data_IF_272552330596
#
_entry.id   IF_272552330596
#
_cell.length_a   1.000
_cell.length_b   1.000
_cell.length_c   1.000
_cell.angle_alpha   90.00
_cell.angle_beta   90.00
_cell.angle_gamma   90.00
#
_symmetry.space_group_name_H-M   'P 1'
#
loop_
_entity.id
_entity.type
_entity.pdbx_description
1 polymer ?
#
# COMPACT_ATOMS: atom_id res chain seq x y z
N UNK A 1 -33.17 -2.40 -11.84
CA UNK A 1 -32.75 -3.14 -13.47
C UNK A 1 -31.29 -2.48 -13.65
N UNK A 2 -30.24 -2.51 -12.99
CA UNK A 2 -29.02 -2.08 -13.03
C UNK A 2 -28.13 -2.45 -14.17
N UNK A 3 -28.42 -1.11 -14.96
CA UNK A 3 -27.30 -1.19 -16.46
C UNK A 3 -26.12 -1.81 -16.13
N UNK A 4 -26.31 -3.41 -16.88
CA UNK A 4 -24.46 -3.80 -17.28
C UNK A 4 -23.44 -3.46 -18.12
N UNK A 5 -24.15 -1.87 -18.43
CA UNK A 5 -23.51 -1.72 -19.41
C UNK A 5 -22.28 -0.35 -18.92
N UNK A 6 -21.99 0.16 -17.86
CA UNK A 6 -20.81 0.85 -17.72
C UNK A 6 -19.62 -0.27 -17.76
N UNK A 7 -18.77 -0.33 -18.98
CA UNK A 7 -17.66 -0.54 -18.95
C UNK A 7 -16.83 0.10 -18.41
N UNK A 8 -15.89 -0.42 -17.26
CA UNK A 8 -15.36 0.32 -16.65
C UNK A 8 -13.88 1.01 -17.59
N UNK A 9 -14.57 1.49 -18.87
CA UNK A 9 -13.35 1.98 -19.57
C UNK A 9 -12.94 3.35 -19.18
N UNK A 10 -11.57 3.03 -18.88
CA UNK A 10 -10.52 4.71 -18.53
C UNK A 10 -11.40 5.47 -17.01
N UNK A 11 -11.98 4.57 -16.12
CA UNK A 11 -12.83 5.09 -15.02
C UNK A 11 -11.25 5.54 -13.90
N UNK A 12 -10.85 6.57 -14.09
CA UNK A 12 -9.90 7.87 -13.81
C UNK A 12 -8.94 6.72 -12.93
N UNK A 13 -7.53 6.62 -12.95
CA UNK A 13 -6.34 7.23 -12.03
C UNK A 13 -7.63 8.03 -11.03
N UNK A 14 -7.69 7.60 -10.07
CA UNK A 14 -7.29 7.77 -8.66
C UNK A 14 -6.24 8.59 -8.03
N UNK A 15 -5.13 8.73 -8.44
CA UNK A 15 -4.06 9.46 -7.87
C UNK A 15 -3.88 9.73 -6.35
N UNK A 16 -4.69 9.43 -5.77
CA UNK A 16 -4.54 9.97 -4.14
C UNK A 16 -2.80 9.65 -3.63
N UNK A 17 -2.59 10.50 -3.66
CA UNK A 17 -1.32 10.80 -2.64
C UNK A 17 -1.70 10.40 -1.20
N UNK A 18 -1.73 9.62 -1.27
CA UNK A 18 -1.68 9.05 0.42
C UNK A 18 -0.40 9.37 1.04
N UNK A 19 -0.65 9.90 2.26
CA UNK A 19 0.93 10.31 3.07
C UNK A 19 0.93 9.18 3.82
N UNK A 20 2.14 8.87 3.80
CA UNK A 20 2.91 7.00 4.78
C UNK A 20 2.20 7.86 6.20
N UNK A 21 2.35 8.54 6.68
CA UNK A 21 1.79 8.42 7.34
C UNK A 21 -0.03 8.15 7.77
N UNK A 22 -0.93 8.24 7.07
CA UNK A 22 -2.16 8.02 6.86
C UNK A 22 -1.89 6.51 6.34
N UNK A 23 -1.20 5.64 6.16
CA UNK A 23 -1.35 4.13 5.66
C UNK A 23 -0.08 3.71 7.12
N UNK A 24 0.84 3.97 7.87
CA UNK A 24 1.13 3.79 9.25
C UNK A 24 -0.01 3.95 10.06
N UNK A 25 -1.04 4.83 10.08
CA UNK A 25 -1.95 4.75 11.34
C UNK A 25 -3.67 3.57 10.63
N UNK A 26 -3.24 3.31 9.47
CA UNK A 26 -3.81 2.03 8.95
C UNK A 26 -3.20 0.28 8.94
N UNK A 27 -2.39 0.77 9.55
CA UNK A 27 -1.33 -0.46 8.95
C UNK A 27 -1.29 -1.32 10.20
N UNK A 28 -1.18 -2.84 10.03
CA UNK A 28 -1.55 -3.87 10.48
C UNK A 28 -0.16 -4.04 11.67
N UNK A 29 -0.05 -3.21 12.67
CA UNK A 29 0.64 -2.81 13.95
C UNK A 29 1.06 -3.96 14.67
N UNK A 30 -0.18 -4.70 15.05
CA UNK A 30 -0.22 -5.75 15.86
C UNK A 30 -0.05 -6.86 15.25
N UNK A 31 -0.32 -7.23 14.12
CA UNK A 31 0.41 -8.35 13.01
C UNK A 31 2.26 -8.15 12.89
N UNK A 32 2.04 -6.85 12.42
CA UNK A 32 3.52 -6.29 12.59
C UNK A 32 4.66 -6.97 13.89
N UNK A 33 4.16 -6.86 15.24
CA UNK A 33 4.91 -6.65 16.58
C UNK A 33 4.58 -8.17 16.76
N UNK A 34 3.78 -8.79 16.14
CA UNK A 34 3.86 -10.44 16.63
C UNK A 34 4.89 -11.40 15.88
N UNK A 35 4.92 -10.88 14.96
CA UNK A 35 5.96 -11.19 13.73
C UNK A 35 7.59 -10.88 14.19
N UNK A 36 7.24 -9.68 15.01
CA UNK A 36 8.37 -9.56 16.00
C UNK A 36 9.00 -10.36 17.05
N UNK A 37 8.08 -11.46 17.39
CA UNK A 37 7.98 -12.24 18.49
C UNK A 37 7.09 -11.58 19.70
N UNK A 38 6.95 -10.16 19.38
CA UNK A 38 6.01 -9.91 21.00
C UNK A 38 4.94 -10.88 21.21
N UNK A 39 4.34 -10.42 22.09
CA UNK A 39 2.98 -11.41 22.48
C UNK A 39 1.69 -10.20 22.91
N UNK A 40 2.48 -9.47 23.39
CA UNK A 40 1.48 -8.22 24.22
C UNK A 40 0.58 -7.49 22.46
N UNK A 41 -0.71 -7.52 22.59
CA UNK A 41 -1.45 -6.51 21.68
C UNK A 41 -0.65 -4.48 21.30
N UNK A 42 -0.79 -4.49 20.08
CA UNK A 42 -0.50 -2.87 20.01
C UNK A 42 -2.00 -2.15 20.22
N UNK A 43 -1.42 -1.13 21.25
CA UNK A 43 0.13 -0.14 21.33
C UNK A 43 0.28 -0.70 22.59
N UNK A 44 -0.06 -1.69 23.61
CA UNK A 44 0.33 -2.04 24.75
C UNK A 44 1.97 -2.94 24.97
N UNK A 45 2.26 -3.35 23.31
CA UNK A 45 3.66 -3.94 23.24
C UNK A 45 4.74 -2.82 23.43
N UNK A 46 4.54 -1.37 23.32
CA UNK A 46 5.40 -0.37 23.01
C UNK A 46 5.20 0.11 24.75
N UNK A 47 4.54 -0.15 25.85
CA UNK A 47 4.59 0.49 26.99
C UNK A 47 5.47 -0.82 27.61
N UNK A 48 5.12 -2.09 27.31
CA UNK A 48 5.88 -3.19 28.17
C UNK A 48 7.19 -3.42 27.33
N UNK A 49 8.08 -3.13 26.46
CA UNK A 49 9.19 -3.44 25.64
C UNK A 49 9.75 -2.03 24.83
N UNK A 50 11.01 -1.39 25.61
CA UNK A 50 11.90 -0.52 25.56
C UNK A 50 11.99 -0.31 24.05
N UNK A 51 12.45 -2.02 23.51
CA UNK A 51 12.78 -2.02 21.96
C UNK A 51 11.80 -2.00 21.07
N UNK A 52 10.63 -2.19 21.44
CA UNK A 52 9.36 -1.84 20.62
C UNK A 52 8.92 -0.39 20.44
N UNK A 53 9.44 0.55 21.69
CA UNK A 53 8.88 1.31 21.85
C UNK A 53 9.79 2.24 20.92
N UNK A 54 11.19 2.01 20.54
CA UNK A 54 12.23 2.46 20.12
C UNK A 54 12.17 2.49 18.36
N UNK A 55 11.53 1.16 18.35
CA UNK A 55 11.53 0.54 17.12
C UNK A 55 9.92 1.68 16.45
N UNK A 56 8.95 1.27 17.05
CA UNK A 56 7.81 2.32 16.95
C UNK A 56 8.48 3.68 16.34
N UNK A 57 8.89 4.57 17.12
CA UNK A 57 9.37 5.85 17.16
C UNK A 57 9.97 5.84 16.25
N UNK A 58 11.22 5.16 15.81
CA UNK A 58 12.15 5.44 14.52
C UNK A 58 11.40 5.17 13.28
N UNK A 59 10.69 4.35 13.58
CA UNK A 59 9.56 4.08 11.74
C UNK A 59 8.35 5.30 11.73
N UNK A 60 8.06 5.86 12.76
CA UNK A 60 6.74 7.13 12.50
C UNK A 60 7.86 8.49 12.56
N UNK A 61 9.34 8.47 13.04
CA UNK A 61 10.44 9.49 12.88
C UNK A 61 10.30 9.56 11.15
N UNK A 62 11.00 8.48 11.02
CA UNK A 62 11.79 8.24 8.86
C UNK A 62 10.62 8.39 8.31
N UNK A 63 9.43 8.00 8.87
CA UNK A 63 8.24 8.05 8.13
C UNK A 63 7.87 9.85 7.65
N UNK A 64 7.77 10.41 8.87
CA UNK A 64 7.61 11.86 9.38
C UNK A 64 9.22 12.69 8.35
N UNK A 65 10.13 12.28 8.45
CA UNK A 65 11.38 12.77 7.95
C UNK A 65 11.25 12.57 6.18
N UNK A 66 10.61 11.73 6.02
CA UNK A 66 10.77 11.52 4.25
C UNK A 66 9.19 11.94 3.93
N UNK A 67 8.81 12.72 4.64
CA UNK A 67 7.57 13.38 3.60
C UNK A 67 7.64 15.11 4.20
N UNK A 68 8.79 14.79 4.92
CA UNK A 68 9.12 17.03 5.13
C UNK A 68 8.99 17.69 3.65
N UNK A 69 8.25 19.17 3.71
CA UNK A 69 8.52 19.67 2.48
C UNK A 69 9.40 20.37 2.07
N UNK A 70 10.21 20.84 3.77
CA UNK A 70 11.58 21.39 3.14
C UNK A 70 13.13 20.92 2.82
N UNK A 71 12.46 19.67 2.78
CA UNK A 71 13.59 18.79 1.97
C UNK A 71 12.30 18.13 0.72
N UNK A 72 13.22 17.90 -0.87
CA UNK A 72 12.98 17.77 -1.75
C UNK A 72 11.56 16.44 -1.18
N UNK A 73 10.43 15.81 -1.40
CA UNK A 73 9.88 14.81 -0.62
C UNK A 73 10.28 13.20 -0.91
N UNK A 74 10.99 13.08 -0.23
CA UNK A 74 11.55 11.39 -0.50
C UNK A 74 10.93 10.38 -0.89
N UNK A 75 10.12 10.19 0.30
CA UNK A 75 8.54 9.68 0.04
C UNK A 75 7.53 9.82 -0.60
N UNK A 76 7.17 9.07 -2.14
CA UNK A 76 6.54 9.57 -2.63
C UNK A 76 5.33 8.34 -2.49
N UNK A 77 4.28 8.23 -2.48
CA UNK A 77 3.32 7.04 -2.13
C UNK A 77 2.34 7.62 -3.19
N UNK A 78 2.05 6.62 -4.31
CA UNK A 78 1.31 7.11 -5.02
C UNK A 78 0.48 5.64 -5.77
N UNK A 79 -0.85 5.34 -5.29
CA UNK A 79 -1.73 4.64 -5.68
C UNK A 79 -2.39 4.93 -7.34
N UNK A 80 -2.11 3.96 -8.05
CA UNK A 80 -3.02 4.21 -9.25
C UNK A 80 -3.63 2.85 -9.23
N UNK A 81 -4.84 3.17 -10.00
CA UNK A 81 -5.93 1.51 -10.20
C UNK A 81 -6.55 1.88 -11.60
N UNK A 82 -6.50 0.71 -12.27
CA UNK A 82 -6.80 0.41 -13.68
C UNK A 82 -7.59 -0.91 -13.67
N UNK A 83 -8.38 -1.12 -14.18
CA UNK A 83 -9.52 -2.64 -14.41
C UNK A 83 -9.52 -2.86 -15.95
N UNK A 84 -9.78 -4.01 -15.87
CA UNK A 84 -10.60 -5.08 -16.79
C UNK A 84 -11.13 -5.52 -16.56
N UNK A 85 -12.23 -5.84 -17.39
CA UNK A 85 -13.54 -6.91 -17.67
C UNK A 85 -12.51 -8.29 -17.81
N UNK A 86 -12.87 -9.36 -17.39
CA UNK A 86 -12.57 -10.86 -17.73
C UNK A 86 -13.47 -11.22 -18.62
N UNK A 87 -13.11 -12.41 -19.59
CA UNK A 87 -14.25 -13.22 -20.15
C UNK A 87 -15.42 -14.22 -19.44
N UNK A 88 -14.91 -14.16 -18.16
CA UNK A 88 -15.53 -15.01 -16.98
C UNK A 88 -16.40 -14.34 -16.72
N UNK A 89 -16.58 -13.03 -16.62
CA UNK A 89 -17.46 -12.11 -16.01
C UNK A 89 -16.81 -11.46 -15.01
N UNK A 90 -15.58 -11.43 -14.36
CA UNK A 90 -15.30 -11.02 -12.99
C UNK A 90 -14.69 -9.59 -13.60
N UNK A 91 -14.14 -8.77 -12.52
CA UNK A 91 -13.47 -7.23 -12.91
C UNK A 91 -12.07 -8.05 -12.06
N UNK A 92 -11.06 -7.52 -13.22
CA UNK A 92 -9.69 -7.91 -12.25
C UNK A 92 -9.17 -6.41 -12.59
N UNK A 93 -8.37 -5.56 -11.65
CA UNK A 93 -7.54 -4.25 -11.43
C UNK A 93 -6.15 -4.49 -10.92
N UNK A 94 -4.96 -3.62 -11.15
CA UNK A 94 -3.96 -3.31 -10.53
C UNK A 94 -4.21 -2.45 -9.88
N UNK A 95 -3.33 -2.35 -8.54
CA UNK A 95 -2.84 -1.28 -7.93
C UNK A 95 -1.11 -1.00 -7.95
N UNK A 96 -0.57 -0.13 -7.47
CA UNK A 96 0.31 0.65 -7.13
C UNK A 96 0.76 0.52 -5.96
N UNK A 97 1.78 0.25 -5.20
CA UNK A 97 2.19 0.92 -4.15
C UNK A 97 3.83 2.16 -4.72
N UNK A 98 4.21 3.16 -5.08
CA UNK A 98 5.17 3.69 -5.26
C UNK A 98 6.04 3.88 -4.19
N UNK A 99 7.19 3.39 -3.87
CA UNK A 99 7.94 4.04 -2.60
C UNK A 99 9.33 4.66 -2.88
N UNK A 100 9.17 6.16 -2.74
CA UNK A 100 10.87 6.31 -3.38
C UNK A 100 11.40 6.48 -2.37
N UNK A 101 12.47 7.13 -2.29
CA UNK A 101 13.22 7.98 -1.08
C UNK A 101 13.76 7.19 0.54
N UNK A 102 13.99 6.13 0.37
CA UNK A 102 14.21 5.08 1.45
C UNK A 102 15.56 4.78 1.75
N UNK A 103 16.28 5.40 0.28
CA UNK A 103 17.75 4.79 -0.08
C UNK A 103 18.76 4.97 0.94
N UNK A 104 18.71 6.27 2.28
CA UNK A 104 19.19 6.31 2.92
C UNK A 104 18.85 6.10 4.61
N UNK A 105 17.71 5.16 4.22
CA UNK A 105 17.22 4.37 5.66
C UNK A 105 18.12 3.22 5.72
N UNK A 106 18.32 2.49 6.92
CA UNK A 106 18.70 1.35 7.70
C UNK A 106 18.12 0.11 7.06
N UNK A 107 19.01 -0.56 6.45
CA UNK A 107 18.25 -1.71 5.35
C UNK A 107 16.79 -2.23 6.16
N UNK A 108 17.56 -2.73 7.81
CA UNK A 108 16.27 -3.55 8.77
C UNK A 108 15.00 -2.31 8.59
N UNK A 109 15.44 -1.43 9.10
CA UNK A 109 13.87 -0.18 9.26
C UNK A 109 13.25 -0.30 8.15
N UNK A 110 14.06 0.02 6.87
CA UNK A 110 13.28 0.05 5.34
C UNK A 110 12.80 -1.17 5.08
N UNK A 111 12.78 -2.41 5.32
CA UNK A 111 12.31 -3.45 5.31
C UNK A 111 10.96 -3.49 5.94
N UNK A 112 11.32 -3.01 7.34
CA UNK A 112 9.77 -2.98 8.67
C UNK A 112 8.73 -1.81 7.99
N UNK A 113 9.43 -0.72 7.49
CA UNK A 113 8.28 0.18 6.98
C UNK A 113 7.48 0.14 5.65
N UNK A 114 8.43 -0.71 4.67
CA UNK A 114 7.79 -1.23 3.38
C UNK A 114 6.80 -1.85 3.92
N UNK A 115 7.04 -3.45 4.65
CA UNK A 115 6.04 -3.96 5.41
C UNK A 115 4.61 -3.21 5.78
N UNK A 116 5.14 -2.44 6.71
CA UNK A 116 3.71 -1.65 7.44
C UNK A 116 2.94 -0.61 6.36
N UNK A 117 3.70 0.30 5.39
CA UNK A 117 3.35 0.64 4.61
C UNK A 117 1.85 -0.19 3.57
N UNK A 118 2.59 -1.40 3.25
CA UNK A 118 1.91 -2.72 2.41
C UNK A 118 0.66 -3.14 3.86
N UNK A 119 0.68 -3.09 4.38
CA UNK A 119 -0.25 -3.80 5.80
C UNK A 119 -1.72 -2.45 5.19
N UNK A 120 -1.16 -0.98 5.33
CA UNK A 120 -1.73 -0.13 5.44
C UNK A 120 -2.27 0.08 4.17
N UNK A 121 -1.70 -0.15 3.12
CA UNK A 121 -1.54 0.67 1.49
C UNK A 121 -3.26 -1.22 1.07
N UNK A 122 -2.79 -2.15 1.90
CA UNK A 122 -3.93 -3.14 1.95
C UNK A 122 -5.63 -2.76 2.45
N UNK A 123 -5.38 -2.24 3.90
CA UNK A 123 -6.26 -1.94 4.74
C UNK A 123 -7.22 -0.56 3.86
N UNK A 124 -6.58 0.57 3.28
CA UNK A 124 -6.96 1.98 2.30
C UNK A 124 -7.46 1.54 1.28
N UNK A 125 -6.99 0.23 0.95
CA UNK A 125 -7.30 0.18 -0.82
C UNK A 125 -8.55 -0.48 -0.44
N UNK A 126 -9.35 -1.57 1.01
CA UNK A 126 -10.32 -2.27 0.78
C UNK A 126 -10.89 -1.52 1.81
N UNK A 127 -10.77 -0.08 1.80
CA UNK A 127 -11.84 0.38 2.95
C UNK A 127 -12.68 1.42 1.90
N UNK A 128 -11.33 1.62 0.89
CA UNK A 128 -12.32 2.62 -0.35
C UNK A 128 -12.64 2.23 -1.40
N UNK A 129 -12.54 1.06 -1.49
CA UNK A 129 -13.66 -0.01 -2.44
C UNK A 129 -14.80 -0.19 -2.17
N UNK A 130 -14.54 -0.92 -0.88
CA UNK A 130 -15.99 -1.05 0.29
C UNK A 130 -16.71 0.30 0.43
N UNK A 131 -16.42 1.40 0.08
CA UNK A 131 -17.21 2.48 0.28
C UNK A 131 -18.27 2.62 -0.90
N UNK A 132 -17.66 2.00 -1.93
CA UNK A 132 -17.94 2.06 -3.29
C UNK A 132 -19.12 0.80 -3.70
N UNK A 133 -19.29 0.04 -2.60
CA UNK A 133 -20.02 -1.60 -2.43
C UNK A 133 -19.48 -2.34 -3.22
N UNK A 134 -18.31 -1.88 -3.71
CA UNK A 134 -17.47 -3.68 -3.60
C UNK A 134 -16.25 -4.39 -2.53
N UNK A 135 -16.68 -5.57 -2.60
CA UNK A 135 -15.54 -6.68 -1.45
C UNK A 135 -14.66 -6.70 -2.22
N UNK A 136 -13.11 -6.07 -2.19
CA UNK A 136 -12.17 -6.31 -2.81
C UNK A 136 -11.11 -7.75 -2.11
N UNK A 137 -10.78 -8.21 -3.56
CA UNK A 137 -9.61 -9.17 -2.81
C UNK A 137 -8.45 -8.80 -3.22
N UNK A 138 -7.24 -8.37 -2.44
CA UNK A 138 -6.66 -7.68 -2.36
C UNK A 138 -5.51 -8.84 -2.51
N UNK A 139 -4.14 -8.60 -3.62
CA UNK A 139 -3.00 -9.67 -3.38
C UNK A 139 -1.81 -8.76 -3.79
N UNK A 140 -0.67 -8.72 -3.35
CA UNK A 140 0.25 -8.17 -3.86
C UNK A 140 1.20 -9.19 -5.05
N UNK A 141 1.76 -8.81 -5.71
CA UNK A 141 2.43 -9.83 -6.53
C UNK A 141 3.98 -8.99 -7.40
N UNK A 142 4.84 -9.79 -7.29
CA UNK A 142 6.26 -9.06 -8.26
C UNK A 142 5.39 -8.63 -9.67
N UNK A 143 5.00 -9.33 -10.49
CA UNK A 143 4.57 -8.84 -11.60
C UNK A 143 3.09 -9.31 -12.00
N UNK A 144 2.32 -8.36 -12.47
CA UNK A 144 1.23 -8.54 -12.94
C UNK A 144 0.69 -9.52 -13.82
N UNK A 145 -0.32 -10.21 -13.58
CA UNK A 145 -0.67 -11.24 -14.69
C UNK A 145 -0.46 -10.48 -16.02
N UNK A 146 -0.51 -10.94 -16.78
CA UNK A 146 -0.10 -10.84 -18.62
C UNK A 146 -1.60 -9.97 -18.64
N UNK A 147 -2.61 -10.20 -18.43
CA UNK A 147 -3.99 -9.28 -18.50
C UNK A 147 -4.09 -7.96 -18.41
N UNK A 148 -3.23 -7.76 -17.15
CA UNK A 148 -3.02 -6.37 -16.78
C UNK A 148 -1.56 -5.91 -16.57
N UNK A 149 -0.69 -6.48 -17.30
CA UNK A 149 0.92 -5.95 -17.64
C UNK A 149 1.20 -4.80 -19.05
N UNK A 150 -0.01 -4.81 -19.74
CA UNK A 150 -0.31 -3.26 -20.69
C UNK A 150 -0.31 -2.30 -19.67
N UNK A 151 -1.64 -2.11 -18.41
CA UNK A 151 -1.55 -0.78 -17.66
C UNK A 151 -0.41 -0.75 -17.17
N UNK A 152 0.82 -0.95 -16.72
CA UNK A 152 1.76 -1.12 -15.96
C UNK A 152 2.35 0.90 -16.50
N UNK A 153 1.96 1.80 -15.48
CA UNK A 153 2.73 3.16 -16.11
C UNK A 153 3.90 2.92 -15.30
N UNK A 154 4.51 2.41 -14.56
CA UNK A 154 5.71 2.46 -13.84
C UNK A 154 6.77 1.36 -14.65
N UNK A 155 6.55 0.87 -16.03
CA UNK A 155 7.63 0.24 -16.88
C UNK A 155 8.88 1.55 -17.11
N UNK A 156 8.44 2.94 -17.14
CA UNK A 156 9.88 3.86 -16.97
C UNK A 156 11.01 3.82 -15.74
N UNK A 157 9.84 3.84 -14.57
CA UNK A 157 11.00 4.10 -12.99
C UNK A 157 11.82 2.72 -12.18
N UNK A 158 12.78 3.39 -12.93
CA UNK A 158 14.23 2.64 -12.11
C UNK A 158 14.26 2.87 -10.78
N UNK A 159 13.70 3.85 -10.03
CA UNK A 159 14.58 4.50 -8.79
C UNK A 159 13.77 4.38 -7.55
N UNK A 160 12.31 3.48 -7.94
CA UNK A 160 11.35 3.16 -6.78
C UNK A 160 11.22 1.73 -6.63
N UNK A 161 10.87 1.53 -5.10
CA UNK A 161 10.08 0.42 -5.03
C UNK A 161 8.90 0.51 -5.59
N UNK A 162 8.11 -0.55 -6.30
CA UNK A 162 7.29 -0.66 -6.92
C UNK A 162 6.09 -1.88 -6.12
N UNK A 163 5.41 -2.10 -5.43
CA UNK A 163 4.91 -2.79 -5.20
C UNK A 163 3.34 -2.86 -5.89
N UNK A 164 3.03 -3.83 -6.56
CA UNK A 164 2.09 -4.12 -7.39
C UNK A 164 0.90 -5.13 -6.80
N UNK A 165 -0.38 -4.12 -6.52
CA UNK A 165 -1.71 -5.45 -6.18
C UNK A 165 -2.43 -6.21 -7.29
N UNK A 166 -2.89 -7.14 -6.99
CA UNK A 166 -4.77 -7.48 -7.61
C UNK A 166 -5.50 -7.13 -7.43
N UNK A 167 -6.28 -6.62 -7.75
CA UNK A 167 -7.57 -6.37 -6.86
C UNK A 167 -8.75 -7.31 -7.77
N UNK A 168 -9.42 -8.22 -7.14
CA UNK A 168 -10.58 -9.02 -7.45
C UNK A 168 -12.11 -8.26 -7.24
N UNK A 169 -12.78 -8.46 -7.55
CA UNK A 169 -14.17 -8.46 -6.92
C UNK A 169 -15.04 -9.59 -7.36
N UNK A 170 -15.68 -9.55 -5.61
CA UNK A 170 -16.75 -10.90 -5.51
C UNK A 170 -18.15 -10.55 -6.35
#
# INVERSE_FOLDING_TARGET
MIDIDDKWGDTQLTANNVSAARLLNRADWEEFFRHKGYSESFPMVTYAHDEADRLYSDLITEAGLAQSPDRQPRLRIGTFTRFTDLENGTVEGAAWLVVEGLNGVREELRRDMITLLHSGATDWLRESYTEEGIAPLIDWVETLPKTLQGLDPTAHQTGAMIYRATIRRQ
#
